data_IF_164108288234
#
_entry.id   IF_164108288234
#
_cell.length_a   1.000
_cell.length_b   1.000
_cell.length_c   1.000
_cell.angle_alpha   90.00
_cell.angle_beta   90.00
_cell.angle_gamma   90.00
#
_symmetry.space_group_name_H-M   'P 1'
#
loop_
_entity.id
_entity.type
_entity.pdbx_description
1 polymer ?
#
# COMPACT_ATOMS: atom_id res chain seq x y z
N UNK A 1 -45.58 -30.78 -96.52
CA UNK A 1 -45.80 -29.49 -95.82
C UNK A 1 -46.22 -30.42 -94.41
N UNK A 2 -45.23 -29.49 -93.53
CA UNK A 2 -45.37 -29.54 -91.97
C UNK A 2 -43.72 -28.63 -91.37
N UNK A 3 -43.93 -27.66 -91.05
CA UNK A 3 -42.86 -27.33 -90.21
C UNK A 3 -42.36 -27.85 -89.20
N UNK A 4 -41.20 -27.71 -88.70
CA UNK A 4 -40.95 -28.42 -87.23
C UNK A 4 -39.85 -27.13 -87.15
N UNK A 5 -40.47 -26.44 -85.81
CA UNK A 5 -39.81 -25.59 -85.45
C UNK A 5 -38.67 -25.77 -84.36
N UNK A 6 -37.51 -26.02 -84.55
CA UNK A 6 -36.30 -26.35 -83.90
C UNK A 6 -36.74 -25.14 -82.69
N UNK A 7 -36.51 -25.53 -81.05
CA UNK A 7 -36.53 -24.49 -79.84
C UNK A 7 -34.71 -25.24 -79.58
N UNK A 8 -34.29 -23.95 -79.24
CA UNK A 8 -32.69 -24.14 -78.81
C UNK A 8 -32.78 -23.30 -77.63
N UNK A 9 -32.65 -24.46 -76.46
CA UNK A 9 -32.35 -24.18 -75.11
C UNK A 9 -31.13 -23.77 -75.03
N UNK A 10 -31.09 -22.70 -74.53
CA UNK A 10 -29.53 -21.87 -73.70
C UNK A 10 -29.76 -22.05 -72.72
N UNK A 11 -28.99 -23.39 -71.91
CA UNK A 11 -28.55 -23.66 -70.28
C UNK A 11 -27.79 -22.82 -69.73
N UNK A 12 -28.29 -21.32 -69.30
CA UNK A 12 -27.61 -20.71 -68.49
C UNK A 12 -26.66 -21.41 -67.67
N UNK A 13 -25.99 -21.44 -66.94
CA UNK A 13 -25.19 -22.17 -66.13
C UNK A 13 -24.48 -20.93 -65.38
N UNK A 14 -25.69 -20.51 -64.37
CA UNK A 14 -25.24 -19.71 -63.47
C UNK A 14 -24.29 -20.53 -62.52
N UNK A 15 -22.71 -19.68 -62.50
CA UNK A 15 -22.13 -20.18 -61.51
C UNK A 15 -21.98 -19.83 -60.57
N UNK A 16 -22.93 -19.56 -59.28
CA UNK A 16 -22.66 -18.72 -58.11
C UNK A 16 -21.53 -18.93 -57.31
N UNK A 17 -20.54 -18.26 -57.34
CA UNK A 17 -19.14 -18.03 -56.90
C UNK A 17 -19.96 -17.41 -55.44
N UNK A 18 -20.06 -18.41 -54.38
CA UNK A 18 -20.27 -18.29 -53.17
C UNK A 18 -18.84 -18.16 -52.53
N UNK A 19 -18.87 -16.43 -52.48
CA UNK A 19 -17.74 -15.84 -51.57
C UNK A 19 -17.35 -16.15 -50.31
N UNK A 20 -17.11 -17.73 -49.64
CA UNK A 20 -17.39 -17.35 -48.75
C UNK A 20 -16.17 -16.60 -47.78
N UNK A 21 -16.79 -15.42 -47.44
CA UNK A 21 -15.95 -14.41 -46.62
C UNK A 21 -15.27 -14.91 -45.19
N UNK A 22 -14.16 -15.08 -45.47
CA UNK A 22 -13.02 -15.96 -44.36
C UNK A 22 -13.53 -14.84 -43.36
N UNK A 23 -14.28 -15.19 -41.80
CA UNK A 23 -14.44 -14.53 -40.84
C UNK A 23 -13.44 -14.38 -39.90
N UNK A 24 -12.10 -13.26 -39.85
CA UNK A 24 -11.27 -13.19 -39.44
C UNK A 24 -11.56 -13.19 -38.49
N UNK A 25 -11.09 -14.10 -37.51
CA UNK A 25 -11.29 -13.87 -35.75
C UNK A 25 -10.07 -13.02 -35.36
N UNK A 26 -10.60 -12.02 -34.68
CA UNK A 26 -9.66 -11.10 -33.68
C UNK A 26 -9.15 -11.89 -32.69
N UNK A 27 -7.90 -11.91 -32.74
CA UNK A 27 -6.61 -12.55 -31.65
C UNK A 27 -7.17 -12.16 -30.01
N UNK A 28 -6.96 -13.63 -29.13
CA UNK A 28 -7.68 -12.89 -27.82
C UNK A 28 -6.21 -12.53 -27.69
N UNK A 29 -6.19 -11.24 -26.76
CA UNK A 29 -5.49 -10.58 -25.78
C UNK A 29 -4.85 -11.02 -24.78
N UNK A 30 -3.93 -11.63 -24.54
CA UNK A 30 -3.39 -12.02 -23.58
C UNK A 30 -1.76 -11.64 -22.91
N UNK A 31 -1.91 -11.05 -21.51
CA UNK A 31 -0.70 -11.11 -21.05
C UNK A 31 -0.68 -11.38 -19.10
N UNK A 32 0.51 -11.32 -19.03
CA UNK A 32 0.60 -11.24 -17.64
C UNK A 32 1.49 -10.18 -16.98
N UNK A 33 1.15 -9.74 -15.86
CA UNK A 33 1.68 -8.76 -15.05
C UNK A 33 2.11 -8.73 -14.08
N UNK A 34 3.82 -8.34 -13.62
CA UNK A 34 4.49 -8.86 -12.07
C UNK A 34 4.81 -7.28 -11.74
N UNK A 35 4.23 -6.81 -10.51
CA UNK A 35 4.63 -5.85 -9.74
C UNK A 35 6.04 -5.56 -9.00
N UNK A 36 6.90 -4.64 -8.93
CA UNK A 36 7.74 -4.75 -8.27
C UNK A 36 7.94 -3.07 -7.50
N UNK A 37 7.16 -2.66 -6.42
CA UNK A 37 7.12 -1.38 -6.23
C UNK A 37 5.99 -0.57 -7.39
N UNK A 38 6.09 0.55 -7.57
CA UNK A 38 5.73 1.49 -8.27
C UNK A 38 6.33 0.76 -10.01
N UNK A 39 7.11 -0.22 -10.24
CA UNK A 39 7.59 -0.85 -11.45
C UNK A 39 7.10 -2.08 -11.89
N UNK A 40 6.09 -2.14 -13.10
CA UNK A 40 5.48 -3.12 -13.48
C UNK A 40 6.03 -3.68 -14.81
N UNK A 41 6.12 -4.94 -14.53
CA UNK A 41 6.94 -5.47 -15.79
C UNK A 41 5.18 -6.45 -17.07
N UNK A 42 5.69 -6.03 -17.96
CA UNK A 42 4.30 -6.74 -18.92
C UNK A 42 4.74 -7.91 -19.75
N UNK A 43 4.13 -8.79 -19.92
CA UNK A 43 4.81 -10.14 -20.76
C UNK A 43 3.65 -10.40 -21.83
N UNK A 44 3.67 -10.19 -22.77
CA UNK A 44 2.51 -10.45 -23.85
C UNK A 44 2.77 -11.68 -24.41
N UNK A 45 1.62 -12.69 -24.47
CA UNK A 45 1.60 -13.58 -24.50
C UNK A 45 0.32 -14.30 -25.91
N UNK A 46 0.12 -12.77 -26.31
CA UNK A 46 -1.15 -12.84 -27.69
C UNK A 46 -0.43 -13.54 -28.55
N UNK A 47 -1.10 -14.66 -29.12
CA UNK A 47 -0.54 -15.25 -30.27
C UNK A 47 -0.86 -14.82 -32.00
N UNK A 48 -0.02 -14.65 -32.71
CA UNK A 48 -0.71 -13.79 -34.22
C UNK A 48 -0.97 -12.40 -34.39
N UNK A 49 -0.14 -11.52 -32.87
CA UNK A 49 0.38 -9.99 -32.59
C UNK A 49 1.13 -10.06 -33.73
N UNK A 50 0.96 -8.67 -34.78
CA UNK A 50 2.49 -8.58 -35.51
C UNK A 50 2.60 -7.13 -34.99
N UNK A 51 2.00 -6.00 -34.21
CA UNK A 51 2.56 -4.63 -33.36
C UNK A 51 1.23 -4.62 -32.39
N UNK A 52 2.30 -3.74 -31.76
CA UNK A 52 1.45 -3.55 -30.41
C UNK A 52 1.24 -2.10 -30.03
N UNK A 53 0.40 -1.89 -29.13
CA UNK A 53 0.55 -0.52 -28.45
C UNK A 53 0.25 -0.78 -26.94
N UNK A 54 0.75 -0.13 -26.07
CA UNK A 54 0.54 -0.11 -24.57
C UNK A 54 0.04 1.25 -24.42
N UNK A 55 -1.30 1.15 -23.64
CA UNK A 55 -1.56 2.58 -23.03
C UNK A 55 -1.47 2.10 -21.33
N UNK A 56 -0.80 2.56 -20.26
CA UNK A 56 -0.52 2.22 -19.45
C UNK A 56 -1.49 2.83 -18.57
N UNK A 57 -2.59 3.84 -18.83
CA UNK A 57 -3.15 4.12 -18.08
C UNK A 57 -3.41 5.91 -17.18
N UNK A 58 -1.99 6.00 -17.44
CA UNK A 58 -1.16 6.98 -16.82
C UNK A 58 -0.90 8.36 -17.43
N UNK A 59 -1.31 7.98 -18.90
CA UNK A 59 -1.37 9.32 -19.97
C UNK A 59 0.01 8.74 -20.60
N UNK A 60 0.92 7.81 -20.53
CA UNK A 60 1.96 7.08 -20.72
C UNK A 60 1.92 6.09 -21.86
N UNK A 61 2.42 5.56 -22.76
CA UNK A 61 2.56 4.54 -23.87
C UNK A 61 3.59 3.64 -23.90
N UNK A 62 3.61 3.04 -24.67
CA UNK A 62 4.99 1.67 -25.62
C UNK A 62 4.35 1.12 -26.25
N UNK A 63 5.21 0.96 -27.85
CA UNK A 63 5.30 0.09 -28.83
C UNK A 63 6.23 -1.29 -28.58
N UNK A 64 6.51 -1.29 -27.41
CA UNK A 64 6.96 -3.06 -27.35
C UNK A 64 6.37 -4.03 -27.10
N UNK A 65 6.82 -5.21 -27.42
CA UNK A 65 5.73 -6.35 -27.23
C UNK A 65 5.98 -6.49 -25.91
N UNK A 66 6.67 -6.51 -24.65
CA UNK A 66 6.63 -7.21 -22.94
C UNK A 66 7.40 -5.91 -22.66
N UNK A 67 6.86 -4.36 -22.22
CA UNK A 67 7.49 -3.61 -21.54
C UNK A 67 7.43 -3.42 -20.16
N UNK A 68 8.72 -2.72 -19.69
CA UNK A 68 8.70 -2.31 -18.32
C UNK A 68 7.77 -1.33 -17.92
N UNK A 69 7.44 -0.86 -17.22
CA UNK A 69 7.04 0.22 -16.66
C UNK A 69 7.27 1.10 -15.59
N UNK A 70 7.05 2.37 -15.46
CA UNK A 70 7.17 2.75 -13.42
C UNK A 70 6.29 3.56 -13.82
N UNK A 71 5.46 3.17 -13.14
CA UNK A 71 4.78 4.46 -12.86
C UNK A 71 4.61 5.52 -11.50
N UNK A 72 4.31 6.43 -11.11
CA UNK A 72 4.76 7.62 -11.04
C UNK A 72 4.05 8.16 -9.22
N UNK A 73 3.42 7.12 -8.77
CA UNK A 73 2.77 6.56 -7.71
C UNK A 73 1.99 5.63 -7.62
N UNK A 74 1.82 5.78 -6.16
CA UNK A 74 0.54 4.81 -5.48
C UNK A 74 -0.79 5.30 -6.70
N UNK A 75 -1.43 3.98 -6.68
CA UNK A 75 -2.65 4.42 -7.69
C UNK A 75 -3.04 2.99 -8.15
N UNK A 76 -4.65 3.25 -8.86
CA UNK A 76 -5.27 2.61 -9.36
C UNK A 76 -5.35 2.50 -11.00
N UNK A 77 -4.40 1.82 -11.99
CA UNK A 77 -4.63 2.10 -13.04
C UNK A 77 -4.90 0.77 -14.41
N UNK A 78 -5.07 1.22 -15.22
CA UNK A 78 -5.92 0.34 -16.25
C UNK A 78 -5.09 0.23 -18.01
N UNK A 79 -4.00 -0.93 -17.15
CA UNK A 79 -3.01 -1.12 -18.81
C UNK A 79 -3.83 -1.55 -19.82
N UNK A 80 -3.90 -1.11 -21.01
CA UNK A 80 -5.04 -1.52 -22.26
C UNK A 80 -3.76 -1.93 -23.17
N UNK A 81 -3.37 -3.14 -23.69
CA UNK A 81 -2.90 -3.59 -24.69
C UNK A 81 -3.67 -3.63 -26.05
N UNK A 82 -2.97 -2.77 -27.13
CA UNK A 82 -3.69 -3.10 -28.47
C UNK A 82 -3.07 -3.21 -29.37
N UNK A 83 -2.84 -4.38 -30.04
CA UNK A 83 -2.52 -5.44 -30.80
C UNK A 83 -2.99 -5.27 -32.18
N UNK A 84 -2.30 -6.03 -33.25
CA UNK A 84 -2.98 -6.07 -34.98
C UNK A 84 -2.07 -6.87 -34.96
N UNK A 85 -2.79 -7.85 -35.77
CA UNK A 85 -2.16 -9.36 -36.65
C UNK A 85 -1.58 -8.44 -38.07
N UNK A 86 -0.80 -9.16 -38.95
CA UNK A 86 -0.66 -9.25 -39.95
C UNK A 86 -1.46 -8.77 -41.40
N UNK A 87 -3.05 -9.41 -40.58
CA UNK A 87 -3.39 -9.30 -41.56
C UNK A 87 -4.53 -8.00 -41.36
N UNK A 88 -3.88 -7.14 -40.47
CA UNK A 88 -4.48 -5.82 -40.34
C UNK A 88 -5.95 -5.90 -39.10
N UNK A 89 -6.53 -7.36 -38.72
CA UNK A 89 -7.44 -7.07 -37.58
C UNK A 89 -6.76 -6.53 -36.36
N UNK A 90 -7.22 -6.26 -35.72
CA UNK A 90 -6.87 -5.34 -34.66
C UNK A 90 -7.70 -6.20 -32.83
N UNK A 91 -7.60 -6.33 -32.19
CA UNK A 91 -7.53 -6.11 -30.79
C UNK A 91 -7.43 -5.99 -29.50
N UNK A 92 -7.70 -5.79 -28.68
CA UNK A 92 -7.57 -4.89 -27.07
C UNK A 92 -7.59 -6.00 -25.71
N UNK A 93 -6.84 -5.58 -25.24
CA UNK A 93 -7.06 -6.24 -23.88
C UNK A 93 -6.82 -5.62 -22.64
N UNK A 94 -7.72 -5.28 -21.89
CA UNK A 94 -6.87 -4.09 -20.66
C UNK A 94 -6.92 -5.24 -18.94
N UNK A 95 -6.37 -4.71 -18.12
CA UNK A 95 -6.24 -5.26 -16.47
C UNK A 95 -6.51 -4.37 -15.81
N UNK A 96 -6.82 -4.56 -14.12
CA UNK A 96 -6.90 -3.65 -13.41
C UNK A 96 -5.67 -3.77 -12.38
N UNK A 97 -4.49 -2.67 -12.54
CA UNK A 97 -3.67 -2.96 -11.57
C UNK A 97 -3.78 -1.59 -10.62
N UNK A 98 -3.05 -2.32 -9.18
CA UNK A 98 -3.57 -1.39 -8.04
C UNK A 98 -1.80 -1.39 -7.51
N UNK A 99 -1.11 -0.11 -7.74
CA UNK A 99 -0.14 0.30 -7.27
C UNK A 99 -0.14 0.52 -5.89
N UNK A 100 0.77 -0.44 -5.36
CA UNK A 100 0.83 0.49 -3.80
C UNK A 100 1.93 1.21 -3.90
N UNK A 101 1.92 2.32 -2.05
CA UNK A 101 3.01 2.84 -2.05
C UNK A 101 4.09 2.07 -1.55
N UNK A 102 5.48 2.55 -1.98
CA UNK A 102 6.40 2.14 -1.40
C UNK A 102 7.10 3.20 -0.93
N UNK A 103 8.19 2.46 0.19
CA UNK A 103 9.06 3.49 0.97
C UNK A 103 9.92 2.96 1.28
N UNK A 104 11.12 4.36 0.97
CA UNK A 104 12.43 4.12 1.12
C UNK A 104 13.28 3.42 1.94
N UNK A 105 12.60 3.09 3.59
CA UNK A 105 12.93 2.67 4.41
C UNK A 105 13.18 1.21 4.79
N UNK A 106 14.57 0.53 4.77
CA UNK A 106 14.63 -0.58 5.40
C UNK A 106 15.51 -1.08 6.92
N UNK A 107 14.79 -1.14 7.29
CA UNK A 107 15.52 -2.04 8.50
C UNK A 107 16.69 -2.82 9.10
N UNK A 108 16.96 -3.43 7.70
CA UNK A 108 18.30 -4.54 7.76
C UNK A 108 19.40 -3.76 7.02
N UNK A 109 19.39 -2.60 6.97
CA UNK A 109 20.68 -1.91 6.22
C UNK A 109 21.83 -1.30 7.34
N UNK A 110 21.57 -1.59 8.04
CA UNK A 110 22.23 -1.00 9.71
C UNK A 110 22.80 0.65 9.35
N UNK A 111 21.52 1.80 8.54
CA UNK A 111 21.77 3.04 8.57
C UNK A 111 20.38 3.85 9.35
N UNK A 112 20.15 5.16 9.56
CA UNK A 112 19.13 5.54 9.53
C UNK A 112 19.03 6.92 8.34
N UNK A 113 19.96 6.97 7.55
CA UNK A 113 19.92 7.47 6.39
C UNK A 113 18.91 7.51 5.62
N UNK A 114 18.28 6.59 5.17
CA UNK A 114 16.76 6.42 4.22
C UNK A 114 15.50 7.36 5.00
N UNK A 115 15.54 7.67 6.60
CA UNK A 115 14.95 8.30 6.65
C UNK A 115 14.66 10.23 6.50
N UNK A 116 15.89 10.46 6.04
CA UNK A 116 16.28 12.18 5.62
C UNK A 116 15.36 12.02 3.93
N UNK A 117 15.30 11.11 3.44
CA UNK A 117 14.02 10.49 2.24
C UNK A 117 12.50 11.54 2.69
N UNK A 118 12.06 10.83 4.23
CA UNK A 118 10.90 10.98 4.47
C UNK A 118 10.69 12.53 5.11
N UNK A 119 10.25 12.71 4.56
CA UNK A 119 10.04 14.18 4.27
C UNK A 119 8.30 15.05 4.75
N UNK A 120 7.45 14.02 4.65
CA UNK A 120 5.68 14.04 4.90
C UNK A 120 5.88 12.99 6.62
N UNK A 121 4.82 13.14 7.38
CA UNK A 121 4.68 12.55 8.93
C UNK A 121 5.55 12.63 9.48
N UNK A 122 6.34 13.94 9.63
CA UNK A 122 7.22 14.37 10.17
C UNK A 122 6.96 15.29 11.86
N UNK A 123 6.69 14.69 12.49
CA UNK A 123 6.67 15.15 14.29
C UNK A 123 7.51 15.61 14.94
N UNK A 124 8.08 16.73 15.36
CA UNK A 124 8.71 17.72 16.19
C UNK A 124 7.73 17.80 17.25
N UNK A 125 8.04 17.13 18.68
CA UNK A 125 7.67 17.09 20.24
C UNK A 125 7.68 18.79 20.45
N UNK A 126 6.09 18.91 20.75
CA UNK A 126 6.01 19.67 21.60
C UNK A 126 6.15 20.23 23.02
N UNK A 127 5.21 20.96 23.55
CA UNK A 127 6.26 21.53 24.98
C UNK A 127 5.63 20.36 26.04
N UNK A 128 4.95 19.35 25.47
CA UNK A 128 4.65 17.99 26.23
C UNK A 128 5.31 17.02 25.63
N UNK A 129 6.11 16.79 24.81
CA UNK A 129 7.17 16.02 24.67
C UNK A 129 8.36 15.36 25.40
N UNK A 130 8.74 16.24 26.20
CA UNK A 130 9.58 15.72 26.99
C UNK A 130 10.79 14.89 26.50
N UNK A 131 11.32 13.83 26.70
CA UNK A 131 12.39 13.51 26.18
C UNK A 131 12.41 12.83 24.73
N UNK A 132 10.94 13.16 23.91
CA UNK A 132 10.45 12.80 22.61
C UNK A 132 11.27 14.29 22.18
N UNK A 133 12.27 14.08 20.70
CA UNK A 133 12.46 14.81 20.30
C UNK A 133 11.48 14.92 18.80
N UNK A 134 11.92 14.04 18.04
CA UNK A 134 11.82 13.93 16.76
C UNK A 134 10.68 12.64 16.30
N UNK A 135 9.66 12.25 15.80
CA UNK A 135 9.50 11.29 15.33
C UNK A 135 9.15 11.19 14.11
N UNK A 136 9.17 10.15 13.10
CA UNK A 136 9.09 10.24 11.50
C UNK A 136 7.83 8.64 11.35
N UNK A 137 6.83 9.13 10.28
CA UNK A 137 6.12 7.88 10.39
C UNK A 137 6.42 7.65 8.47
N UNK A 138 6.50 6.55 8.12
CA UNK A 138 6.32 6.16 6.56
C UNK A 138 5.48 5.14 6.12
N UNK A 139 5.33 4.38 5.07
CA UNK A 139 4.32 2.85 5.10
C UNK A 139 4.71 2.50 3.87
N UNK A 140 4.12 1.30 3.51
CA UNK A 140 4.33 0.64 2.33
C UNK A 140 2.84 -0.60 2.55
N UNK A 141 3.09 -1.57 1.45
CA UNK A 141 1.86 -2.84 1.66
C UNK A 141 1.79 -3.28 2.52
N UNK A 142 3.53 -3.66 3.14
CA UNK A 142 3.17 -4.88 4.66
C UNK A 142 3.76 -4.13 5.60
N UNK A 143 4.11 -2.98 6.22
CA UNK A 143 4.55 -2.44 7.26
C UNK A 143 4.18 -0.86 7.47
N UNK A 144 3.91 -0.18 8.47
CA UNK A 144 4.26 1.08 9.08
C UNK A 144 5.77 1.35 9.93
N UNK A 145 6.43 2.00 9.03
CA UNK A 145 7.88 2.17 9.62
C UNK A 145 7.51 3.60 10.56
N UNK A 146 8.71 3.45 11.44
CA UNK A 146 8.63 4.67 12.64
C UNK A 146 9.82 5.02 12.60
N UNK A 147 10.82 6.07 13.18
CA UNK A 147 11.96 7.18 13.66
C UNK A 147 11.62 7.45 15.07
N UNK A 148 12.41 7.00 16.04
CA UNK A 148 12.10 8.42 17.05
C UNK A 148 13.91 8.77 17.04
N UNK A 149 13.84 10.03 17.54
CA UNK A 149 14.98 10.85 18.24
C UNK A 149 14.37 11.03 19.33
N UNK A 150 15.24 10.82 20.86
CA UNK A 150 14.88 11.17 22.00
C UNK A 150 15.58 11.28 22.75
N UNK A 151 15.62 11.99 24.20
CA UNK A 151 16.88 12.08 25.10
C UNK A 151 16.76 11.35 25.90
N UNK A 152 17.03 9.48 25.53
CA UNK A 152 17.50 8.87 26.84
C UNK A 152 18.62 7.55 26.86
N UNK A 153 17.84 6.54 26.79
CA UNK A 153 19.42 5.58 26.68
C UNK A 153 18.52 4.09 26.37
N UNK A 154 19.16 3.20 25.71
CA UNK A 154 18.72 1.73 25.47
C UNK A 154 18.49 1.01 26.85
N UNK A 155 19.29 1.37 27.86
CA UNK A 155 19.57 0.43 28.90
C UNK A 155 18.32 1.47 30.27
N UNK A 156 17.70 2.14 29.52
CA UNK A 156 16.86 3.07 30.43
C UNK A 156 15.54 2.33 30.21
N UNK A 157 15.30 1.62 29.68
CA UNK A 157 14.27 0.56 29.56
C UNK A 157 12.58 0.69 29.20
N UNK A 158 13.11 2.48 28.46
CA UNK A 158 11.37 3.32 28.80
C UNK A 158 10.28 2.34 28.03
N UNK A 159 9.31 2.77 28.48
CA UNK A 159 8.23 2.20 28.36
C UNK A 159 7.25 2.96 27.33
N UNK A 160 7.00 2.49 26.37
CA UNK A 160 6.28 3.22 24.72
C UNK A 160 4.89 2.66 24.67
N UNK A 161 3.51 3.37 25.14
CA UNK A 161 2.44 3.37 24.60
C UNK A 161 1.70 3.60 23.35
N UNK A 162 1.72 3.03 22.45
CA UNK A 162 1.27 3.83 21.04
C UNK A 162 -0.53 3.32 21.07
N UNK A 163 -1.35 4.03 21.05
CA UNK A 163 -3.05 4.41 20.75
C UNK A 163 -2.58 4.50 19.41
N UNK A 164 -3.36 3.35 19.12
CA UNK A 164 -3.90 3.04 17.45
C UNK A 164 -5.46 3.08 17.19
N UNK A 165 -5.64 4.20 16.04
CA UNK A 165 -7.05 4.32 15.48
C UNK A 165 -6.76 3.52 14.48
N UNK A 166 -7.27 2.70 14.50
CA UNK A 166 -6.89 1.76 13.25
C UNK A 166 -7.94 1.46 12.09
N UNK A 167 -9.00 2.04 12.44
CA UNK A 167 -10.29 2.09 11.75
C UNK A 167 -10.44 3.34 11.17
N UNK A 168 -10.05 4.15 11.67
CA UNK A 168 -10.12 5.79 11.49
C UNK A 168 -11.30 6.40 11.96
N UNK A 169 -11.98 6.09 12.83
CA UNK A 169 -13.20 5.94 13.59
C UNK A 169 -13.35 6.47 14.71
N UNK A 170 -13.30 8.03 14.98
CA UNK A 170 -13.73 8.63 16.42
C UNK A 170 -14.46 7.94 17.09
N UNK A 171 -15.58 7.68 16.36
CA UNK A 171 -16.59 6.74 17.44
C UNK A 171 -16.80 5.36 18.03
N UNK A 172 -15.68 4.69 17.54
CA UNK A 172 -14.79 3.00 17.83
C UNK A 172 -14.08 3.44 18.62
N UNK A 173 -13.58 2.08 19.63
CA UNK A 173 -12.21 1.82 20.31
C UNK A 173 -12.24 3.21 21.52
N UNK A 174 -11.39 3.05 22.22
CA UNK A 174 -10.94 4.14 23.60
C UNK A 174 -10.91 5.44 23.08
N UNK A 175 -11.76 6.56 24.03
CA UNK A 175 -11.49 7.98 23.78
C UNK A 175 -10.63 8.39 25.09
N UNK A 176 -9.45 8.55 24.87
CA UNK A 176 -8.69 9.16 25.96
C UNK A 176 -8.88 10.44 26.37
N UNK A 177 -9.27 11.29 25.89
CA UNK A 177 -9.81 12.80 26.17
C UNK A 177 -8.14 13.48 26.24
N UNK A 178 -7.39 12.66 25.74
CA UNK A 178 -5.77 13.78 25.46
C UNK A 178 -5.97 14.15 24.46
N UNK A 179 -5.68 13.06 23.14
CA UNK A 179 -5.65 13.34 21.94
C UNK A 179 -7.45 13.20 21.24
N UNK A 180 -8.03 14.43 21.03
CA UNK A 180 -9.22 14.28 20.48
C UNK A 180 -9.57 13.45 19.14
N UNK A 181 -10.68 13.59 18.85
CA UNK A 181 -10.76 12.73 17.50
C UNK A 181 -9.96 11.50 17.23
N UNK A 182 -9.39 11.11 18.10
CA UNK A 182 -8.70 9.48 18.03
C UNK A 182 -9.89 8.62 18.62
N UNK A 183 -10.02 7.30 18.23
CA UNK A 183 -10.89 6.09 18.77
C UNK A 183 -10.05 4.96 18.48
N UNK A 184 -8.94 4.86 19.94
CA UNK A 184 -8.36 3.87 20.03
C UNK A 184 -8.60 2.31 19.96
N UNK A 185 -8.49 2.00 19.41
CA UNK A 185 -8.79 -0.06 19.25
C UNK A 185 -7.79 -0.65 19.47
N UNK A 186 -6.73 -0.21 19.31
CA UNK A 186 -5.01 -1.16 19.67
C UNK A 186 -4.76 -0.31 20.38
N UNK A 187 -4.08 -0.62 21.36
CA UNK A 187 -2.86 0.16 22.52
C UNK A 187 -1.69 -0.84 22.17
N UNK A 188 -0.46 -0.30 21.71
CA UNK A 188 0.96 -1.37 21.85
C UNK A 188 1.46 -0.70 23.08
N UNK A 189 1.91 -1.57 23.95
CA UNK A 189 2.76 -1.28 25.25
C UNK A 189 3.84 -2.05 25.75
N UNK A 190 4.57 -1.86 25.85
CA UNK A 190 6.53 -2.00 26.27
C UNK A 190 7.74 -1.42 26.31
N UNK A 191 8.86 -1.70 26.75
CA UNK A 191 10.07 -1.36 26.25
C UNK A 191 10.44 -2.09 24.86
N UNK A 192 9.86 -1.38 23.91
CA UNK A 192 10.57 -2.09 22.38
C UNK A 192 11.62 -2.41 22.29
N UNK A 193 12.65 -1.67 22.79
CA UNK A 193 13.98 -1.68 22.84
C UNK A 193 14.72 -2.96 23.94
N UNK A 194 13.64 -3.20 24.28
CA UNK A 194 13.89 -4.23 25.30
C UNK A 194 13.28 -5.59 24.44
N UNK A 195 12.91 -5.54 23.34
CA UNK A 195 11.85 -7.06 22.44
C UNK A 195 10.58 -7.32 23.84
N UNK A 196 10.25 -6.29 24.12
CA UNK A 196 9.10 -5.95 25.05
C UNK A 196 7.91 -5.29 24.39
N UNK A 197 7.14 -5.65 23.56
CA UNK A 197 6.35 -4.40 23.52
C UNK A 197 4.99 -5.30 22.86
N UNK A 198 3.54 -5.57 23.81
CA UNK A 198 2.91 -5.95 23.47
C UNK A 198 1.58 -5.31 22.81
N UNK A 199 0.49 -6.30 21.97
CA UNK A 199 -0.70 -5.28 21.62
C UNK A 199 -1.65 -5.60 22.72
N UNK A 200 -2.55 -4.60 23.02
CA UNK A 200 -3.84 -4.78 23.67
C UNK A 200 -4.86 -4.29 22.76
N UNK A 201 -6.14 -5.37 22.80
CA UNK A 201 -7.37 -4.85 22.09
C UNK A 201 -8.69 -4.12 23.31
N UNK A 202 -8.93 -2.84 22.80
CA UNK A 202 -10.05 -2.31 23.49
C UNK A 202 -11.39 -3.41 23.74
N UNK A 203 -11.41 -3.56 25.13
CA UNK A 203 -12.94 -4.04 25.24
C UNK A 203 -13.30 -3.13 26.18
N UNK A 204 -12.81 -1.53 26.48
CA UNK A 204 -13.60 -1.26 27.09
C UNK A 204 -15.85 -1.02 26.99
N UNK A 205 -16.24 -0.85 28.24
CA UNK A 205 -17.99 -1.20 28.12
C UNK A 205 -18.23 0.11 27.43
N UNK A 206 -17.80 1.00 27.44
CA UNK A 206 -17.89 2.22 26.80
C UNK A 206 -16.67 3.15 26.06
N UNK A 207 -17.20 3.62 25.42
CA UNK A 207 -15.58 4.69 25.10
C UNK A 207 -14.47 5.10 26.15
N UNK A 208 -15.68 5.57 27.02
CA UNK A 208 -14.53 6.11 28.07
C UNK A 208 -14.45 5.31 29.35
N UNK A 209 -14.31 4.14 29.27
CA UNK A 209 -14.12 3.22 29.98
C UNK A 209 -12.30 2.69 29.53
N UNK A 210 -11.85 2.66 30.53
CA UNK A 210 -10.28 1.90 30.33
C UNK A 210 -10.58 0.65 30.56
N UNK A 211 -10.67 -0.32 29.32
CA UNK A 211 -10.42 -0.93 29.33
C UNK A 211 -9.63 -2.20 28.36
N UNK A 212 -8.25 -2.83 28.57
CA UNK A 212 -7.77 -3.36 27.38
C UNK A 212 -7.53 -5.39 27.97
N UNK A 213 -7.89 -5.51 26.54
CA UNK A 213 -7.29 -7.54 26.40
C UNK A 213 -6.31 -7.48 25.95
N UNK A 214 -5.25 -8.30 26.67
CA UNK A 214 -3.91 -8.95 25.52
C UNK A 214 -4.36 -9.70 24.73
N UNK A 215 -3.20 -9.48 23.75
CA UNK A 215 -3.56 -10.33 22.41
C UNK A 215 -1.92 -10.93 22.43
N UNK A 216 -2.18 -12.43 22.07
CA UNK A 216 -1.12 -13.02 21.49
C UNK A 216 -0.81 -13.47 20.25
N UNK A 217 0.16 -12.15 19.37
CA UNK A 217 0.59 -12.03 18.22
C UNK A 217 2.24 -12.17 17.96
N UNK A 218 2.44 -12.94 17.08
CA UNK A 218 3.90 -13.28 16.67
C UNK A 218 4.21 -12.19 15.82
N UNK A 219 5.37 -11.95 15.51
CA UNK A 219 6.04 -11.11 14.77
C UNK A 219 5.04 -9.81 13.79
N UNK A 220 4.73 -9.36 15.35
CA UNK A 220 4.06 -7.95 14.81
C UNK A 220 4.53 -6.48 14.79
N UNK A 221 5.88 -6.41 15.19
CA UNK A 221 6.95 -5.68 15.03
C UNK A 221 8.15 -6.13 14.91
N UNK A 222 8.98 -5.48 14.24
CA UNK A 222 10.28 -4.91 14.65
C UNK A 222 10.98 -3.86 14.69
N UNK A 223 12.18 -4.14 15.71
CA UNK A 223 13.21 -3.02 15.49
C UNK A 223 14.35 -3.33 14.97
N UNK A 224 14.79 -2.11 13.63
CA UNK A 224 15.96 -2.03 12.94
C UNK A 224 17.35 -1.32 13.35
N UNK A 225 17.73 -0.57 13.16
CA UNK A 225 18.63 0.29 13.60
C UNK A 225 18.47 1.09 14.91
N UNK A 226 19.32 0.84 15.53
CA UNK A 226 19.35 1.85 17.25
C UNK A 226 20.83 2.08 16.85
N UNK A 227 20.71 3.61 17.14
CA UNK A 227 22.14 4.45 17.36
C UNK A 227 22.06 5.30 18.63
N UNK A 228 22.98 5.01 19.80
CA UNK A 228 23.08 5.89 20.58
C UNK A 228 24.23 6.34 21.28
N UNK A 229 24.14 7.78 21.08
CA UNK A 229 25.69 8.78 21.41
C UNK A 229 25.17 9.51 22.56
N UNK A 230 25.80 9.39 23.18
CA UNK A 230 25.53 9.89 24.84
C UNK A 230 23.77 9.06 25.49
N UNK A 231 23.43 10.71 25.50
CA UNK A 231 22.01 10.06 26.06
C UNK A 231 20.95 10.43 25.02
N UNK A 232 21.53 10.94 23.72
CA UNK A 232 20.75 11.12 22.35
C UNK A 232 20.70 9.53 21.59
N UNK A 233 19.67 9.03 21.55
CA UNK A 233 18.75 7.86 21.23
C UNK A 233 18.25 8.08 20.07
N UNK A 234 18.49 7.56 18.97
CA UNK A 234 17.73 7.36 17.54
C UNK A 234 17.71 5.77 17.31
N UNK A 235 16.50 5.47 17.08
CA UNK A 235 16.05 4.22 16.31
C UNK A 235 15.18 4.21 15.29
N UNK A 236 14.76 3.11 14.42
CA UNK A 236 14.10 2.85 13.81
C UNK A 236 12.99 1.38 13.92
N UNK A 237 11.90 1.47 13.42
CA UNK A 237 11.24 0.24 13.63
C UNK A 237 10.04 -0.28 12.41
N UNK A 238 9.54 -0.96 12.40
CA UNK A 238 8.27 -1.50 12.32
C UNK A 238 7.21 -2.06 12.87
N UNK A 239 5.76 -1.67 12.48
CA UNK A 239 4.41 -2.46 12.51
C UNK A 239 4.43 -3.41 11.26
N UNK A 240 3.71 -4.74 11.16
CA UNK A 240 3.19 -5.33 10.05
C UNK A 240 1.75 -5.16 10.13
N UNK A 241 0.85 -4.14 8.91
CA UNK A 241 -0.29 -3.83 8.71
C UNK A 241 -0.99 -4.59 8.78
N UNK A 242 -0.57 -6.03 8.22
CA UNK A 242 -1.37 -7.63 8.83
C UNK A 242 -1.88 -7.57 9.76
N UNK A 243 -0.65 -7.26 11.45
CA UNK A 243 -1.45 -7.45 11.73
C UNK A 243 -1.95 -6.47 13.02
N UNK A 244 -2.20 -5.41 12.55
CA UNK A 244 -2.70 -4.18 13.31
C UNK A 244 -4.17 -5.20 12.61
N UNK A 245 -4.93 -4.81 14.25
CA UNK A 245 -6.41 -5.28 13.58
C UNK A 245 -7.39 -3.79 13.86
N UNK A 246 -8.37 -4.25 12.72
CA UNK A 246 -9.11 -3.04 12.62
C UNK A 246 -8.37 -2.46 11.24
N UNK A 247 -7.69 -2.37 10.94
CA UNK A 247 -6.50 -1.66 9.84
C UNK A 247 -7.60 -1.34 8.27
N UNK A 248 -8.18 -0.27 8.04
CA UNK A 248 -9.29 -1.00 6.85
C UNK A 248 -8.08 -0.18 5.88
N UNK A 249 -6.87 0.13 5.66
CA UNK A 249 -6.09 0.74 4.76
C UNK A 249 -6.50 1.91 4.59
N UNK A 250 -7.66 2.93 4.76
CA UNK A 250 -7.93 3.74 4.74
C UNK A 250 -6.53 5.48 5.08
N UNK A 251 -6.60 4.89 6.08
CA UNK A 251 -5.49 5.56 7.25
C UNK A 251 -5.16 5.04 8.95
N UNK A 252 -4.57 5.65 9.60
CA UNK A 252 -4.41 4.98 10.75
C UNK A 252 -3.55 6.43 11.53
N UNK A 253 -4.39 6.65 12.67
CA UNK A 253 -4.50 7.93 13.74
C UNK A 253 -3.65 7.05 14.63
N UNK A 254 -2.76 8.03 15.40
CA UNK A 254 -2.05 7.30 16.13
C UNK A 254 -1.39 8.49 17.37
N UNK A 255 -1.35 8.10 18.27
CA UNK A 255 -0.59 9.15 19.60
C UNK A 255 0.01 8.11 20.28
N UNK A 256 0.92 9.48 21.13
CA UNK A 256 1.57 8.18 22.10
C UNK A 256 1.99 8.79 23.32
N UNK A 257 2.72 7.86 24.68
CA UNK A 257 3.29 8.46 25.46
C UNK A 257 4.58 7.36 25.91
N UNK A 258 5.35 8.29 26.27
CA UNK A 258 6.65 7.53 26.83
C UNK A 258 6.97 7.39 28.51
N UNK A 259 6.74 6.60 29.03
CA UNK A 259 7.07 6.19 30.64
C UNK A 259 7.85 5.83 30.95
N UNK A 260 8.52 6.00 31.93
CA UNK A 260 9.76 5.24 32.61
C UNK A 260 9.10 3.61 32.95
N UNK A 261 10.98 3.10 33.10
CA UNK A 261 10.59 1.90 33.26
C UNK A 261 10.17 1.04 34.10
N UNK A 262 9.74 2.08 35.59
CA UNK A 262 9.29 1.43 36.32
C UNK A 262 7.46 2.08 36.74
N UNK A 263 7.11 2.86 35.21
CA UNK A 263 5.40 3.37 35.62
C UNK A 263 5.64 4.85 36.15
N UNK A 264 6.15 4.85 36.87
CA UNK A 264 6.48 6.24 37.68
C UNK A 264 6.13 7.52 37.25
N UNK A 265 6.44 7.74 36.08
CA UNK A 265 6.33 9.05 35.70
C UNK A 265 6.46 9.12 34.32
N UNK A 266 5.44 9.73 33.57
CA UNK A 266 5.38 10.09 31.87
C UNK A 266 6.81 10.88 31.57
N UNK A 267 7.22 10.48 30.91
CA UNK A 267 8.82 11.06 30.43
C UNK A 267 8.40 11.85 29.08
N UNK A 268 7.06 11.60 28.39
CA UNK A 268 6.89 12.67 27.55
C UNK A 268 5.49 12.18 26.67
N UNK A 269 4.87 13.11 25.41
CA UNK A 269 3.88 12.75 24.93
C UNK A 269 3.98 13.09 23.37
N UNK A 270 3.44 12.57 22.44
CA UNK A 270 3.34 12.74 21.23
C UNK A 270 1.94 12.24 20.37
N UNK A 271 1.10 13.33 19.58
CA UNK A 271 1.70 14.55 19.73
C UNK A 271 1.15 15.54 21.16
N UNK A 272 1.19 16.73 21.20
CA UNK A 272 0.55 17.01 22.98
C UNK A 272 -0.55 17.05 23.13
N UNK A 273 -1.03 17.05 24.29
CA UNK A 273 -2.44 16.71 24.57
C UNK A 273 -3.06 17.79 24.10
N UNK A 274 -4.33 17.96 23.93
CA UNK A 274 -5.00 18.51 23.23
C UNK A 274 -5.30 19.15 21.88
N UNK A 275 -3.64 18.00 21.21
CA UNK A 275 -3.85 18.27 19.53
C UNK A 275 -4.49 16.78 19.24
N UNK A 276 -5.00 17.05 17.94
CA UNK A 276 -5.41 16.04 17.09
C UNK A 276 -4.42 14.58 17.03
N UNK A 277 -4.38 13.46 17.10
CA UNK A 277 -3.71 12.48 16.68
C UNK A 277 -2.63 12.72 15.46
N UNK A 278 -1.47 11.99 15.16
CA UNK A 278 -1.07 11.82 14.07
C UNK A 278 -1.41 11.13 13.08
N UNK A 279 -1.87 11.82 11.81
CA UNK A 279 -2.53 10.91 10.78
C UNK A 279 -1.52 10.37 10.00
N UNK A 280 -1.86 9.43 9.57
CA UNK A 280 -1.12 8.40 8.35
C UNK A 280 -1.92 8.46 7.35
N UNK A 281 -2.08 9.08 6.25
CA UNK A 281 -3.01 8.45 5.07
C UNK A 281 -2.47 7.53 4.33
N UNK A 282 -3.07 6.46 4.32
CA UNK A 282 -2.98 5.14 3.97
C UNK A 282 -4.00 4.96 2.28
N UNK A 283 -4.85 5.69 1.84
CA UNK A 283 -5.81 5.71 1.17
C UNK A 283 -4.83 5.13 -0.01
N UNK A 284 -5.37 4.34 -0.72
CA UNK A 284 -4.81 3.72 -1.82
C UNK A 284 -5.82 4.27 -3.55
#
# INVERSE_FOLDING_TARGET
MKNIKHILYILACCWLCSCKKDTVVPPDVIYTVSLDGYTVTFTDQTVGASTYKWDFGDGTSSTDKSPVHTYPGKGKYVPTLYVTTSVGTTAEGSTVINIAKSSAVKLDDNTLSDWDTVTHNVVIAGAQGGILKTAKFDYNSDNVFFYFEMTSTVAAGDIFDFYLDADNNAGTGYATGTWPGGGYDVLMEGAMLQQWFDPFYFSGATQNSWGWSGATISDYYQIGTVVQNGSTLKFEGALKRSKIKGLTGKGLKLALTVTKSDWSVTLGTMPDGGSAPIFLDMSE
#
